data_IF_465268585714
#
_entry.id   IF_465268585714
#
_cell.length_a   1.000
_cell.length_b   1.000
_cell.length_c   1.000
_cell.angle_alpha   90.00
_cell.angle_beta   90.00
_cell.angle_gamma   90.00
#
_symmetry.space_group_name_H-M   'P 1'
#
loop_
_entity.id
_entity.type
_entity.pdbx_description
1 polymer ?
#
# COMPACT_ATOMS: atom_id res chain seq x y z
N UNK A 1 4.00 9.25 -1.92
CA UNK A 1 4.47 9.57 -2.89
C UNK A 1 4.09 11.14 -3.25
N UNK A 2 4.98 11.68 -3.19
CA UNK A 2 5.28 13.06 -3.56
C UNK A 2 4.69 13.80 -5.32
N UNK A 3 4.67 13.09 -5.74
CA UNK A 3 4.80 13.32 -7.56
C UNK A 3 3.16 12.88 -7.75
N UNK A 4 2.74 11.18 -7.02
CA UNK A 4 1.44 10.98 -7.55
C UNK A 4 0.40 11.66 -6.39
N UNK A 5 0.75 12.38 -5.31
CA UNK A 5 -0.32 12.78 -4.61
C UNK A 5 -0.84 11.60 -3.76
N UNK A 6 -1.80 12.01 -2.87
CA UNK A 6 -2.99 10.63 -2.06
C UNK A 6 -3.48 9.71 -2.74
N UNK A 7 -3.31 8.36 -2.67
CA UNK A 7 -3.74 7.40 -3.44
C UNK A 7 -3.55 7.37 -5.12
N UNK A 8 -2.78 8.33 -5.52
CA UNK A 8 -2.52 8.49 -6.63
C UNK A 8 -1.69 6.95 -7.62
N UNK A 9 -1.05 6.38 -6.73
CA UNK A 9 -0.40 4.71 -7.17
C UNK A 9 -1.40 3.99 -7.22
N UNK A 10 -2.48 3.59 -6.60
CA UNK A 10 -3.39 2.85 -6.60
C UNK A 10 -4.49 3.43 -7.65
N UNK A 11 -4.50 4.89 -7.84
CA UNK A 11 -5.68 5.26 -8.99
C UNK A 11 -4.23 5.09 -10.43
N UNK A 12 -3.13 4.92 -10.68
CA UNK A 12 -2.06 4.26 -11.80
C UNK A 12 -2.29 3.29 -11.48
N UNK A 13 -1.84 2.18 -10.76
CA UNK A 13 -2.33 0.44 -11.22
C UNK A 13 -3.40 0.42 -11.45
N UNK A 14 -4.54 0.59 -11.47
CA UNK A 14 -5.88 0.74 -12.35
C UNK A 14 -5.97 1.03 -13.51
N UNK A 15 -5.39 2.09 -13.88
CA UNK A 15 -5.30 2.36 -15.12
C UNK A 15 -4.63 1.60 -15.95
N UNK A 16 -3.57 1.40 -15.25
CA UNK A 16 -2.74 0.31 -16.53
C UNK A 16 -2.84 -0.98 -16.69
N UNK A 17 -4.31 -1.36 -15.63
CA UNK A 17 -4.62 -2.55 -16.04
C UNK A 17 -3.81 -3.72 -15.14
N UNK A 18 -3.36 -2.76 -13.74
CA UNK A 18 -2.22 -3.18 -12.83
C UNK A 18 -4.02 -4.48 -12.36
N UNK A 19 -3.48 -5.77 -11.78
CA UNK A 19 -4.63 -6.82 -10.76
C UNK A 19 -3.83 -7.07 -9.76
N UNK A 20 -4.28 -7.54 -8.96
CA UNK A 20 -3.69 -8.34 -7.31
C UNK A 20 -2.57 -7.70 -6.50
N UNK A 21 -2.96 -6.10 -6.79
CA UNK A 21 -2.07 -5.25 -5.54
C UNK A 21 -2.65 -5.68 -4.21
N UNK A 22 -1.49 -6.19 -3.77
CA UNK A 22 -1.46 -6.55 -2.73
C UNK A 22 0.12 -6.53 -1.25
N UNK A 23 -0.20 -6.91 -0.20
CA UNK A 23 0.77 -6.90 0.77
C UNK A 23 0.51 -7.42 1.54
N UNK A 24 1.58 -8.54 2.11
CA UNK A 24 1.68 -9.17 3.60
C UNK A 24 2.99 -8.42 4.40
N UNK A 25 2.99 -8.30 5.77
CA UNK A 25 3.59 -8.01 6.50
C UNK A 25 4.12 -9.27 7.58
N UNK A 26 5.19 -9.44 7.60
CA UNK A 26 5.42 -10.63 8.88
C UNK A 26 6.52 -9.43 9.60
N UNK A 27 6.98 -10.02 10.59
CA UNK A 27 7.85 -10.00 11.61
C UNK A 27 9.39 -9.27 10.92
N UNK A 28 9.67 -10.14 10.05
CA UNK A 28 10.46 -9.64 9.47
C UNK A 28 10.97 -9.16 8.11
N UNK A 29 9.62 -9.31 7.31
CA UNK A 29 9.38 -8.32 5.98
C UNK A 29 7.88 -8.14 5.85
N UNK A 30 8.26 -6.93 5.08
CA UNK A 30 6.82 -6.19 4.53
C UNK A 30 6.95 -6.48 3.41
N UNK A 31 6.49 -7.49 2.35
CA UNK A 31 5.88 -7.51 0.86
C UNK A 31 5.12 -6.35 0.10
N UNK A 32 5.23 -6.17 -0.84
CA UNK A 32 4.21 -5.68 -2.17
C UNK A 32 4.14 -6.14 -3.13
N UNK A 33 3.10 -6.60 -3.93
CA UNK A 33 3.37 -7.19 -5.16
C UNK A 33 1.85 -6.99 -6.06
N UNK A 34 2.37 -6.38 -7.33
CA UNK A 34 1.36 -6.24 -8.18
C UNK A 34 1.88 -6.86 -9.34
N UNK A 35 0.41 -7.82 -9.83
CA UNK A 35 0.87 -7.35 -11.75
C UNK A 35 0.14 -6.70 -12.65
N UNK A 36 1.09 -6.93 -13.32
CA UNK A 36 1.12 -4.63 -14.75
C UNK A 36 1.71 -5.62 -15.90
N UNK A 37 0.75 -5.21 -16.61
CA UNK A 37 1.31 -5.62 -18.34
C UNK A 37 2.43 -4.77 -18.46
N UNK A 38 3.33 -5.64 -19.47
CA UNK A 38 4.68 -5.39 -19.85
C UNK A 38 5.21 -4.00 -20.16
N UNK A 39 3.96 -3.60 -20.73
CA UNK A 39 4.38 -2.42 -21.51
C UNK A 39 4.73 -1.24 -19.83
N UNK A 40 3.97 -1.13 -19.06
CA UNK A 40 3.67 -0.81 -18.19
C UNK A 40 4.89 -0.87 -17.04
N UNK A 41 5.34 -1.92 -16.90
CA UNK A 41 6.59 -2.12 -15.65
C UNK A 41 7.38 -0.96 -15.72
N UNK A 42 7.65 -0.13 -16.46
CA UNK A 42 8.64 1.10 -16.25
C UNK A 42 7.98 2.45 -15.61
N UNK A 43 6.79 2.42 -15.79
CA UNK A 43 5.70 3.34 -15.75
C UNK A 43 5.92 3.17 -13.43
N UNK A 44 5.62 1.43 -13.49
CA UNK A 44 4.88 1.15 -12.17
C UNK A 44 6.77 1.44 -11.40
N UNK A 45 8.10 0.79 -12.02
CA UNK A 45 8.89 0.98 -11.25
C UNK A 45 9.09 2.63 -10.76
N UNK A 46 9.09 3.68 -11.57
CA UNK A 46 8.75 4.69 -10.95
C UNK A 46 8.26 5.13 -10.16
N UNK A 47 6.62 4.74 -10.05
CA UNK A 47 5.66 4.98 -9.21
C UNK A 47 6.14 4.36 -7.69
N UNK A 48 6.64 2.99 -7.86
CA UNK A 48 6.99 2.56 -6.96
C UNK A 48 8.41 3.11 -5.81
N UNK A 49 9.32 3.41 -6.52
CA UNK A 49 10.55 4.45 -6.53
C UNK A 49 10.19 5.28 -5.63
N UNK A 50 9.39 6.31 -6.51
CA UNK A 50 8.89 7.61 -5.78
C UNK A 50 8.10 7.13 -4.80
N UNK A 51 7.49 6.17 -4.05
CA UNK A 51 6.52 6.15 -3.00
C UNK A 51 7.61 5.88 -1.79
N UNK A 52 8.56 4.75 -2.38
CA UNK A 52 9.51 4.11 -1.57
C UNK A 52 10.71 5.88 -1.23
N UNK A 53 11.18 6.36 -2.21
CA UNK A 53 11.91 7.89 -1.68
C UNK A 53 11.31 8.55 -1.05
N UNK A 54 9.94 8.85 -1.30
CA UNK A 54 9.38 10.61 -0.50
C UNK A 54 7.75 9.86 0.65
N UNK A 55 8.21 8.96 0.52
CA UNK A 55 7.07 8.32 1.77
C UNK A 55 6.88 9.29 2.87
N UNK A 56 7.96 9.73 3.53
CA UNK A 56 8.10 10.16 4.63
C UNK A 56 7.62 11.34 4.68
N UNK A 57 7.90 12.26 3.37
CA UNK A 57 7.30 13.91 3.36
C UNK A 57 5.47 13.91 3.37
N UNK A 58 4.93 12.43 3.05
CA UNK A 58 3.60 12.76 2.98
C UNK A 58 3.06 11.95 3.98
N UNK A 59 3.76 11.72 5.07
CA UNK A 59 3.17 11.46 6.19
C UNK A 59 3.09 12.05 7.55
N UNK A 60 1.18 12.59 7.83
CA UNK A 60 1.36 13.79 8.23
C UNK A 60 0.19 12.92 9.75
N UNK A 61 0.59 13.19 10.75
CA UNK A 61 -0.45 13.44 11.89
C UNK A 61 -1.95 12.78 11.63
N UNK A 62 -2.27 13.38 10.97
CA UNK A 62 -3.87 13.11 10.78
C UNK A 62 -4.25 11.95 9.99
N UNK A 63 -3.14 11.98 8.95
CA UNK A 63 -3.24 10.49 8.25
C UNK A 63 -2.98 9.40 8.99
N UNK A 64 -1.97 9.59 10.03
CA UNK A 64 -1.28 8.56 10.91
C UNK A 64 -2.02 8.02 11.79
N UNK A 65 -3.23 8.88 12.42
CA UNK A 65 -4.27 8.90 13.12
C UNK A 65 -5.33 8.16 12.50
N UNK A 66 -5.85 8.63 11.22
CA UNK A 66 -6.68 7.55 10.44
C UNK A 66 -6.38 6.02 10.19
N UNK A 67 -5.33 5.91 9.50
CA UNK A 67 -4.70 4.54 9.87
C UNK A 67 -4.47 3.50 10.78
N UNK A 68 -4.16 4.33 12.06
CA UNK A 68 -4.47 3.78 13.31
C UNK A 68 -5.52 2.85 13.63
N UNK A 69 -6.33 3.41 13.29
CA UNK A 69 -7.97 3.18 13.35
C UNK A 69 -8.32 2.28 12.54
N UNK A 70 -7.57 2.11 11.05
CA UNK A 70 -7.89 1.03 9.79
C UNK A 70 -7.27 -0.34 10.98
N UNK A 71 -6.18 0.00 11.26
CA UNK A 71 -5.15 -1.26 11.65
C UNK A 71 -5.47 -1.88 13.11
N UNK A 72 -6.48 -1.04 13.88
CA UNK A 72 -7.19 -1.31 15.28
C UNK A 72 -8.33 -2.31 14.44
N UNK A 73 -9.11 -1.84 13.50
CA UNK A 73 -10.20 -2.60 12.74
C UNK A 73 -9.94 -3.87 12.68
N UNK A 74 -8.75 -3.98 11.76
CA UNK A 74 -7.99 -5.12 10.79
C UNK A 74 -7.56 -6.32 12.32
N UNK A 75 -7.06 -5.94 13.04
CA UNK A 75 -6.67 -6.79 14.21
C UNK A 75 -7.78 -7.41 15.14
N UNK A 76 -9.12 -6.30 15.09
CA UNK A 76 -9.98 -6.95 15.51
C UNK A 76 -11.16 -8.19 15.01
N UNK A 77 -10.88 -7.72 13.49
CA UNK A 77 -11.17 -8.96 13.08
C UNK A 77 -10.62 -10.34 12.73
N UNK A 78 -9.38 -10.05 12.79
CA UNK A 78 -8.08 -11.26 11.97
C UNK A 78 -8.11 -11.80 13.62
N UNK A 79 -7.68 -10.89 14.64
CA UNK A 79 -6.90 -12.03 15.82
C UNK A 79 -8.30 -11.68 17.10
N UNK A 80 -9.28 -10.89 17.30
CA UNK A 80 -9.92 -11.17 18.50
C UNK A 80 -11.43 -11.99 17.83
N UNK A 81 -11.73 -12.28 16.65
CA UNK A 81 -12.87 -12.76 16.29
C UNK A 81 -12.49 -13.97 15.70
N UNK A 82 -11.29 -14.91 15.92
CA UNK A 82 -10.76 -16.49 15.97
C UNK A 82 -11.29 -16.75 16.91
N UNK A 83 -12.36 -18.45 17.04
CA UNK A 83 -13.02 -18.95 18.01
C UNK A 83 -11.96 -19.72 18.97
N UNK A 84 -10.58 -19.73 18.28
CA UNK A 84 -9.43 -20.88 18.65
C UNK A 84 -8.30 -20.20 18.66
N UNK A 85 -8.24 -18.55 18.55
CA UNK A 85 -6.87 -18.11 18.14
C UNK A 85 -5.89 -18.66 16.85
#
# INVERSE_FOLDING_TARGET
SENLGKGGLDKMSSRIGGSGANGSTSRDRTNYFQTVPKDALEKMIWAEADKLGYFINTVTEAVLAKEKQVVKNEKRQGVDNQPYG
#
